data_IF_139012162410
#
_entry.id   IF_139012162410
#
_cell.length_a   1.000
_cell.length_b   1.000
_cell.length_c   1.000
_cell.angle_alpha   90.00
_cell.angle_beta   90.00
_cell.angle_gamma   90.00
#
_symmetry.space_group_name_H-M   'P 1'
#
loop_
_entity.id
_entity.type
_entity.pdbx_description
1 polymer ?
#
# COMPACT_ATOMS: atom_id res chain seq x y z
N UNK A 1 -3.26 -37.17 -79.56
CA UNK A 1 -3.09 -37.63 -78.81
C UNK A 1 -3.08 -37.23 -77.50
N UNK A 2 -3.76 -37.83 -76.59
CA UNK A 2 -4.32 -37.25 -75.46
C UNK A 2 -2.92 -36.83 -74.36
N UNK A 3 -2.97 -36.13 -73.76
CA UNK A 3 -2.16 -35.88 -73.06
C UNK A 3 -3.26 -35.20 -71.82
N UNK A 4 -3.67 -35.90 -70.99
CA UNK A 4 -4.01 -35.59 -69.48
C UNK A 4 -3.26 -35.05 -68.83
N UNK A 5 -3.63 -33.65 -68.74
CA UNK A 5 -3.38 -32.74 -67.49
C UNK A 5 -4.16 -32.85 -66.01
N UNK A 6 -3.77 -33.48 -65.24
CA UNK A 6 -4.06 -34.58 -63.78
C UNK A 6 -4.36 -32.50 -63.30
N UNK A 7 -5.47 -32.16 -62.46
CA UNK A 7 -5.17 -31.15 -61.60
C UNK A 7 -5.30 -31.73 -60.13
N UNK A 8 -3.60 -31.05 -59.54
CA UNK A 8 -3.35 -31.47 -58.03
C UNK A 8 -4.32 -29.93 -57.32
N UNK A 9 -5.34 -29.53 -56.89
CA UNK A 9 -5.71 -28.24 -56.07
C UNK A 9 -5.23 -29.15 -54.61
N UNK A 10 -4.11 -27.97 -54.21
CA UNK A 10 -3.70 -28.41 -52.40
C UNK A 10 -4.85 -27.31 -51.76
N UNK A 11 -5.67 -28.60 -51.34
CA UNK A 11 -6.77 -27.53 -50.05
C UNK A 11 -5.55 -27.30 -49.05
N UNK A 12 -5.06 -26.15 -48.55
CA UNK A 12 -4.71 -25.70 -47.35
C UNK A 12 -6.28 -25.77 -46.42
N UNK A 13 -6.07 -26.76 -45.49
CA UNK A 13 -6.53 -25.71 -44.48
C UNK A 13 -6.51 -25.30 -43.20
N UNK A 14 -7.16 -23.90 -43.30
CA UNK A 14 -6.73 -22.74 -42.39
C UNK A 14 -7.24 -23.31 -41.19
N UNK A 15 -6.47 -23.98 -39.98
CA UNK A 15 -6.66 -24.07 -38.63
C UNK A 15 -7.25 -22.83 -38.08
N UNK A 16 -8.13 -22.50 -37.65
CA UNK A 16 -8.30 -21.21 -36.61
C UNK A 16 -7.84 -21.63 -35.17
N UNK A 17 -6.63 -21.50 -35.11
CA UNK A 17 -6.11 -21.08 -34.02
C UNK A 17 -6.52 -20.22 -33.29
N UNK A 18 -7.77 -20.84 -32.73
CA UNK A 18 -8.66 -19.68 -30.82
C UNK A 18 -7.27 -18.86 -30.84
N UNK A 19 -7.39 -17.47 -30.94
CA UNK A 19 -6.42 -16.78 -29.92
C UNK A 19 -7.02 -16.81 -28.54
N UNK A 20 -6.08 -17.50 -28.03
CA UNK A 20 -5.98 -17.06 -26.68
C UNK A 20 -6.44 -15.65 -26.08
N UNK A 21 -6.93 -15.47 -25.10
CA UNK A 21 -7.30 -14.04 -24.49
C UNK A 21 -6.15 -13.75 -23.76
N UNK A 22 -4.93 -13.10 -24.38
CA UNK A 22 -3.94 -12.86 -23.57
C UNK A 22 -4.40 -11.62 -22.90
N UNK A 23 -4.66 -11.04 -21.79
CA UNK A 23 -5.22 -9.87 -21.26
C UNK A 23 -3.75 -8.81 -21.32
N UNK A 24 -4.15 -8.01 -21.74
CA UNK A 24 -3.56 -6.67 -21.96
C UNK A 24 -2.23 -6.60 -21.08
N UNK A 25 -1.17 -7.09 -21.20
CA UNK A 25 -0.08 -6.23 -20.78
C UNK A 25 0.44 -5.42 -19.44
N UNK A 26 0.38 -5.27 -18.06
CA UNK A 26 0.96 -4.13 -17.38
C UNK A 26 -0.38 -2.59 -17.38
N UNK A 27 -1.19 -2.65 -18.00
CA UNK A 27 -2.33 -2.15 -17.51
C UNK A 27 -2.38 -1.52 -15.92
N UNK A 28 -1.20 -0.05 -15.93
CA UNK A 28 -1.57 1.11 -14.75
C UNK A 28 -3.26 1.15 -14.43
N UNK A 29 -3.48 0.81 -13.26
CA UNK A 29 -4.97 0.97 -12.89
C UNK A 29 -5.18 2.43 -13.10
N UNK A 30 -5.93 3.18 -13.09
CA UNK A 30 -6.46 4.27 -14.17
C UNK A 30 -6.64 4.95 -11.93
N UNK A 31 -6.98 4.23 -11.32
CA UNK A 31 -7.01 4.74 -9.99
C UNK A 31 -5.97 5.43 -9.64
N UNK A 32 -5.10 4.50 -9.57
CA UNK A 32 -3.65 5.14 -9.51
C UNK A 32 -2.62 5.65 -10.39
N UNK A 33 -3.49 6.50 -11.53
CA UNK A 33 -2.82 7.24 -12.44
C UNK A 33 -2.74 8.55 -12.04
N UNK A 34 -3.51 8.95 -10.59
CA UNK A 34 -3.01 10.53 -10.43
C UNK A 34 -3.10 10.26 -8.81
N UNK A 35 -2.11 11.43 -8.33
CA UNK A 35 -2.16 11.66 -6.88
C UNK A 35 -3.01 12.66 -6.31
N UNK A 36 -3.80 13.39 -7.30
CA UNK A 36 -4.97 14.75 -6.84
C UNK A 36 -5.67 13.69 -6.10
N UNK A 37 -6.42 14.10 -4.97
CA UNK A 37 -7.02 13.69 -3.87
C UNK A 37 -8.22 13.49 -4.73
N UNK A 38 -9.36 12.46 -3.91
CA UNK A 38 -10.57 12.22 -4.42
C UNK A 38 -11.86 12.82 -3.31
N UNK A 39 -12.79 13.32 -3.74
CA UNK A 39 -13.54 13.70 -3.06
C UNK A 39 -15.22 12.18 -3.55
N UNK A 40 -15.42 11.70 -2.17
CA UNK A 40 -16.17 10.45 -2.35
C UNK A 40 -17.35 10.57 -1.48
N UNK A 41 -18.32 9.94 -1.61
CA UNK A 41 -19.46 9.58 -0.60
C UNK A 41 -19.76 8.28 -0.44
N UNK A 42 -20.32 8.04 0.20
CA UNK A 42 -20.54 6.37 0.42
C UNK A 42 -21.67 6.35 1.47
N UNK A 43 -22.93 5.86 0.73
CA UNK A 43 -24.07 5.62 1.30
C UNK A 43 -24.30 4.13 1.65
N UNK A 44 -24.10 4.02 3.25
CA UNK A 44 -24.51 2.59 3.82
C UNK A 44 -25.12 2.74 5.13
N UNK A 45 -25.58 1.55 5.59
CA UNK A 45 -25.73 1.27 6.94
C UNK A 45 -24.73 1.78 8.09
N UNK A 46 -24.32 2.04 8.43
CA UNK A 46 -22.28 2.25 9.29
C UNK A 46 -23.20 1.32 10.20
N UNK A 47 -23.88 1.61 11.22
CA UNK A 47 -24.21 0.57 12.47
C UNK A 47 -24.01 -0.63 12.56
N UNK A 48 -24.65 -1.08 10.82
CA UNK A 48 -24.52 -2.23 10.23
C UNK A 48 -23.28 -2.75 10.35
N UNK A 49 -22.03 -1.59 9.84
CA UNK A 49 -20.92 -2.58 9.56
C UNK A 49 -19.80 -2.47 11.17
N UNK A 50 -20.32 -1.81 11.78
CA UNK A 50 -19.45 -1.23 12.93
C UNK A 50 -20.04 -2.44 13.86
N UNK A 51 -20.91 -3.03 13.67
CA UNK A 51 -21.32 -4.30 14.54
C UNK A 51 -20.74 -5.74 13.78
N UNK A 52 -20.73 -5.56 12.31
CA UNK A 52 -20.35 -6.85 11.56
C UNK A 52 -18.75 -6.66 11.56
N UNK A 53 -17.70 -6.57 13.17
CA UNK A 53 -16.48 -6.80 13.33
C UNK A 53 -15.64 -8.01 13.93
N UNK A 54 -16.88 -8.95 13.62
CA UNK A 54 -16.32 -10.38 13.92
C UNK A 54 -14.85 -11.05 13.10
N UNK A 55 -14.55 -12.64 13.45
CA UNK A 55 -13.27 -13.16 12.27
C UNK A 55 -13.67 -12.68 11.09
N UNK A 56 -14.68 -13.19 10.33
CA UNK A 56 -15.09 -13.03 9.04
C UNK A 56 -16.57 -11.85 8.68
N UNK A 57 -15.70 -10.58 8.63
CA UNK A 57 -17.33 -10.07 8.49
C UNK A 57 -18.10 -10.02 6.87
N UNK A 58 -18.96 -9.90 7.16
CA UNK A 58 -20.02 -9.72 5.70
C UNK A 58 -19.78 -8.75 5.03
N UNK A 59 -19.60 -8.97 3.76
CA UNK A 59 -20.11 -7.77 2.71
C UNK A 59 -21.70 -7.28 3.42
N UNK A 60 -21.74 -5.96 3.11
CA UNK A 60 -22.80 -5.22 3.08
C UNK A 60 -23.36 -4.56 1.62
N UNK A 61 -24.38 -3.71 1.61
CA UNK A 61 -24.35 -3.17 0.43
C UNK A 61 -24.29 -1.65 0.67
N UNK A 62 -23.82 -1.21 -0.36
CA UNK A 62 -23.57 0.45 -0.04
C UNK A 62 -23.66 1.08 -2.12
N UNK A 63 -23.47 2.19 -1.71
CA UNK A 63 -23.76 3.08 -2.70
C UNK A 63 -22.22 4.13 -2.77
N UNK A 64 -21.33 3.52 -3.64
CA UNK A 64 -20.72 4.64 -3.85
C UNK A 64 -20.93 6.15 -4.79
N UNK A 65 -20.72 7.20 -4.85
CA UNK A 65 -20.81 8.50 -5.71
C UNK A 65 -19.58 9.13 -5.44
N UNK A 66 -18.96 9.44 -6.87
CA UNK A 66 -17.68 10.66 -6.99
C UNK A 66 -17.72 11.01 -8.49
N UNK A 67 -17.24 11.96 -8.39
CA UNK A 67 -16.74 13.06 -10.09
C UNK A 67 -15.84 12.23 -10.52
N UNK A 68 -16.47 11.19 -11.13
CA UNK A 68 -15.59 10.52 -12.63
C UNK A 68 -14.93 11.50 -13.23
N UNK A 69 -13.32 11.81 -13.46
CA UNK A 69 -12.99 12.19 -14.84
C UNK A 69 -13.31 12.33 -15.73
N UNK A 70 -13.43 11.00 -16.27
CA UNK A 70 -14.13 10.15 -17.38
C UNK A 70 -15.44 10.48 -17.73
N UNK A 71 -16.50 10.16 -16.59
CA UNK A 71 -17.82 10.26 -16.94
C UNK A 71 -18.62 11.28 -16.00
N UNK A 72 -18.05 12.48 -15.98
CA UNK A 72 -18.86 13.04 -14.73
C UNK A 72 -19.27 12.82 -13.40
N UNK A 73 -20.28 13.14 -12.53
CA UNK A 73 -20.85 12.57 -11.57
C UNK A 73 -21.37 10.78 -11.71
N UNK A 74 -20.80 9.70 -11.15
CA UNK A 74 -21.00 8.80 -11.20
C UNK A 74 -21.47 7.99 -9.94
N UNK A 75 -22.19 7.32 -9.72
CA UNK A 75 -22.68 6.42 -8.85
C UNK A 75 -23.13 5.37 -8.77
N UNK A 76 -22.36 4.29 -8.52
CA UNK A 76 -22.33 2.64 -8.56
C UNK A 76 -22.45 2.12 -7.23
N UNK A 77 -23.11 0.83 -7.16
CA UNK A 77 -23.63 0.09 -6.37
C UNK A 77 -22.44 -1.04 -6.02
N UNK A 78 -21.83 -1.14 -4.51
CA UNK A 78 -20.76 -1.63 -4.41
C UNK A 78 -21.31 -2.33 -2.94
N UNK A 79 -19.89 -3.16 -2.70
CA UNK A 79 -20.33 -4.04 -1.22
C UNK A 79 -19.15 -3.33 -0.52
N UNK A 80 -19.07 -3.23 0.44
CA UNK A 80 -18.37 -2.81 1.91
C UNK A 80 -18.42 -3.97 2.93
N UNK A 81 -17.40 -4.14 3.75
CA UNK A 81 -16.82 -5.13 4.50
C UNK A 81 -15.59 -4.91 5.82
N UNK A 82 -15.56 -4.52 7.12
CA UNK A 82 -14.89 -4.50 7.56
C UNK A 82 -13.71 -5.65 7.45
N UNK A 83 -12.41 -4.84 7.49
CA UNK A 83 -11.24 -5.72 7.44
C UNK A 83 -10.03 -5.27 9.04
N UNK A 84 -8.92 -6.13 8.62
CA UNK A 84 -7.79 -5.91 9.50
C UNK A 84 -7.99 -7.19 10.54
N UNK A 85 -7.57 -7.43 11.85
CA UNK A 85 -7.65 -7.58 12.72
C UNK A 85 -7.77 -6.01 14.52
N UNK A 86 -6.10 -5.64 14.37
CA UNK A 86 -6.55 -4.70 15.23
C UNK A 86 -7.54 -3.73 15.26
N UNK A 87 -7.37 -2.89 14.41
CA UNK A 87 -8.78 -1.74 13.92
C UNK A 87 -9.66 -1.99 13.63
N UNK A 88 -10.35 -3.40 13.85
CA UNK A 88 -11.37 -3.92 13.25
C UNK A 88 -12.43 -3.93 14.55
N UNK A 89 -11.52 -4.59 15.84
CA UNK A 89 -11.89 -4.64 17.24
C UNK A 89 -12.30 -3.13 17.97
N UNK A 90 -13.97 -2.92 18.17
CA UNK A 90 -14.22 -2.45 18.84
C UNK A 90 -13.60 -1.34 19.78
N UNK A 91 -13.03 -2.24 20.66
CA UNK A 91 -11.77 -1.93 21.94
C UNK A 91 -11.12 -0.80 21.39
N UNK A 92 -11.00 -0.93 20.46
CA UNK A 92 -9.40 0.00 19.59
C UNK A 92 -9.76 1.35 18.84
N UNK A 93 -11.14 0.52 17.81
CA UNK A 93 -11.33 1.54 16.84
C UNK A 93 -12.97 1.87 17.02
N UNK A 94 -13.54 3.10 16.62
CA UNK A 94 -15.35 3.38 16.77
C UNK A 94 -15.30 2.92 14.95
N UNK A 95 -14.40 3.57 14.10
CA UNK A 95 -14.87 2.63 12.60
C UNK A 95 -13.72 2.10 11.75
N UNK A 96 -13.76 0.90 11.59
CA UNK A 96 -13.90 0.05 11.40
C UNK A 96 -12.63 0.34 9.77
N UNK A 97 -11.31 -0.67 9.56
CA UNK A 97 -10.65 -0.44 7.82
C UNK A 97 -11.99 -0.60 7.39
N UNK A 98 -11.98 -0.78 6.12
CA UNK A 98 -13.14 -1.33 4.97
C UNK A 98 -12.20 -1.82 3.73
N UNK A 99 -13.18 -2.63 3.50
CA UNK A 99 -12.56 -2.81 2.08
C UNK A 99 -13.40 -3.02 0.92
N UNK A 100 -13.95 -2.39 0.13
CA UNK A 100 -15.13 -1.82 -1.03
C UNK A 100 -14.52 -3.28 -2.05
N UNK A 101 -15.66 -3.73 -2.53
CA UNK A 101 -16.14 -4.79 -3.33
C UNK A 101 -16.55 -4.15 -4.59
N UNK A 102 -16.28 -4.29 -5.71
CA UNK A 102 -17.15 -3.67 -7.17
C UNK A 102 -17.60 -4.93 -7.86
N UNK A 103 -18.87 -4.80 -8.46
CA UNK A 103 -19.34 -5.51 -9.93
C UNK A 103 -18.83 -5.31 -10.73
N UNK A 104 -19.08 -6.33 -11.78
CA UNK A 104 -18.17 -6.44 -13.13
C UNK A 104 -19.09 -5.24 -14.14
N UNK A 105 -20.60 -5.16 -13.68
CA UNK A 105 -21.29 -4.57 -14.49
C UNK A 105 -21.33 -2.91 -13.95
N UNK A 106 -20.64 -2.27 -12.77
CA UNK A 106 -20.99 -1.55 -12.05
C UNK A 106 -20.15 -0.25 -12.55
N UNK A 107 -18.88 -1.44 -12.44
CA UNK A 107 -17.48 -0.27 -12.53
C UNK A 107 -17.32 -0.22 -14.10
N UNK A 108 -17.67 -0.54 -14.89
CA UNK A 108 -17.13 -0.73 -16.15
C UNK A 108 -17.17 1.31 -16.82
N UNK A 109 -16.49 1.18 -17.60
CA UNK A 109 -15.91 2.93 -17.77
C UNK A 109 -16.03 3.84 -16.88
N UNK A 110 -15.56 3.32 -15.39
CA UNK A 110 -15.09 4.26 -14.36
C UNK A 110 -13.68 4.54 -14.60
N UNK A 111 -13.29 4.88 -13.35
CA UNK A 111 -11.97 4.54 -12.75
C UNK A 111 -11.41 3.47 -11.93
N UNK A 112 -12.83 2.71 -11.88
CA UNK A 112 -13.14 1.11 -10.90
C UNK A 112 -12.75 0.32 -11.83
N UNK A 113 -12.97 0.68 -13.50
CA UNK A 113 -13.30 0.05 -14.29
C UNK A 113 -12.45 -2.29 -13.95
N UNK A 114 -11.25 -1.86 -13.63
CA UNK A 114 -10.22 -2.85 -13.75
C UNK A 114 -9.75 -3.40 -11.94
N UNK A 115 -10.52 -2.54 -11.05
CA UNK A 115 -10.68 -2.76 -9.59
C UNK A 115 -11.38 -3.68 -9.16
N UNK A 116 -10.95 -5.05 -8.48
CA UNK A 116 -12.39 -5.70 -8.38
C UNK A 116 -12.68 -5.94 -6.78
N UNK A 117 -11.91 -5.26 -6.24
CA UNK A 117 -11.96 -4.76 -4.92
C UNK A 117 -10.81 -4.16 -4.56
N UNK A 118 -10.81 -3.37 -3.62
CA UNK A 118 -10.03 -2.13 -2.72
C UNK A 118 -9.72 -2.24 -1.08
N UNK A 119 -8.83 -1.86 -0.46
CA UNK A 119 -8.43 -1.95 0.87
C UNK A 119 -8.81 -0.52 0.78
N UNK A 120 -9.28 0.15 2.01
CA UNK A 120 -9.50 1.63 2.19
C UNK A 120 -8.84 1.57 3.92
N UNK A 121 -8.24 2.59 3.96
CA UNK A 121 -7.49 3.23 5.48
C UNK A 121 -8.34 3.81 5.80
N UNK A 122 -8.76 4.11 6.60
CA UNK A 122 -9.86 4.96 7.77
C UNK A 122 -9.22 5.11 8.64
N UNK A 123 -10.23 6.04 9.43
CA UNK A 123 -9.36 7.41 10.87
C UNK A 123 -9.60 6.39 12.04
N UNK A 124 -10.05 4.95 12.00
CA UNK A 124 -10.08 4.66 13.23
C UNK A 124 -11.47 5.41 14.67
N UNK A 125 -10.58 6.55 14.79
CA UNK A 125 -11.64 7.08 16.00
C UNK A 125 -12.30 8.22 15.61
N UNK A 126 -13.75 8.65 15.67
CA UNK A 126 -14.61 9.28 14.68
C UNK A 126 -14.88 10.62 15.77
N UNK A 127 -14.41 10.77 16.66
CA UNK A 127 -14.48 11.89 17.50
C UNK A 127 -13.01 12.76 17.67
N UNK A 128 -12.01 12.47 17.17
CA UNK A 128 -10.63 12.58 17.43
C UNK A 128 -9.82 13.09 16.09
N UNK A 129 -9.82 14.25 16.03
CA UNK A 129 -8.92 14.94 14.90
C UNK A 129 -7.55 14.14 14.59
N UNK A 130 -6.75 13.83 15.96
CA UNK A 130 -5.66 13.42 15.59
C UNK A 130 -5.21 11.83 14.73
N UNK A 131 -6.58 11.24 14.30
CA UNK A 131 -6.29 10.18 14.24
C UNK A 131 -6.44 10.01 12.29
N UNK A 132 -6.76 11.67 11.65
CA UNK A 132 -6.97 11.72 10.65
C UNK A 132 -5.30 12.54 10.11
N UNK A 133 -4.52 12.51 10.94
CA UNK A 133 -3.34 13.34 11.18
C UNK A 133 -2.60 11.49 10.79
N UNK A 134 -2.67 10.60 12.08
CA UNK A 134 -2.06 9.20 11.27
C UNK A 134 -2.39 8.77 10.05
N UNK A 135 -3.80 8.92 9.46
CA UNK A 135 -3.99 8.14 8.58
C UNK A 135 -3.03 8.98 7.12
N UNK A 136 -2.99 10.49 7.39
CA UNK A 136 -2.09 11.45 6.21
C UNK A 136 -0.84 10.98 6.61
N UNK A 137 -0.28 11.11 7.62
CA UNK A 137 1.75 10.61 7.77
C UNK A 137 1.53 8.91 7.34
N UNK A 138 0.50 7.89 7.47
CA UNK A 138 0.63 6.48 6.82
C UNK A 138 0.76 6.43 5.53
N UNK A 139 -0.34 7.57 4.55
CA UNK A 139 -0.42 7.32 3.25
C UNK A 139 1.26 8.64 2.57
N UNK A 140 1.45 9.37 3.52
CA UNK A 140 2.67 10.07 2.91
C UNK A 140 3.80 9.00 3.56
N UNK A 141 4.07 7.64 4.31
CA UNK A 141 4.92 6.87 4.42
C UNK A 141 4.84 6.32 2.88
N UNK A 142 3.67 5.66 2.63
CA UNK A 142 3.76 5.11 1.33
C UNK A 142 4.16 5.84 -0.33
N UNK A 143 3.50 6.97 -0.19
CA UNK A 143 4.39 8.10 -0.96
C UNK A 143 5.53 8.61 -1.23
N UNK A 144 6.31 8.31 0.18
CA UNK A 144 7.55 8.66 0.29
C UNK A 144 8.69 7.41 -0.31
N UNK A 145 7.82 5.90 0.14
CA UNK A 145 8.33 4.61 -0.41
C UNK A 145 8.68 4.64 -2.18
N UNK A 146 7.47 5.31 -2.29
CA UNK A 146 7.18 4.97 -4.02
C UNK A 146 8.75 5.69 -5.04
N UNK A 147 8.78 6.56 -3.82
CA UNK A 147 10.32 7.57 -4.61
C UNK A 147 11.47 6.78 -4.88
N UNK A 148 10.99 5.35 -3.98
CA UNK A 148 13.09 4.88 -3.89
C UNK A 148 12.55 3.47 -4.73
N UNK A 149 11.36 2.74 -5.59
CA UNK A 149 11.53 1.85 -5.81
C UNK A 149 9.57 1.33 -6.61
N UNK A 150 9.83 1.42 -7.69
CA UNK A 150 8.25 0.38 -8.30
C UNK A 150 8.32 -0.61 -7.29
N UNK A 151 8.62 -1.48 -6.84
CA UNK A 151 8.65 -2.85 -5.72
C UNK A 151 7.81 -1.96 -4.42
N UNK A 152 6.87 -0.89 -4.33
CA UNK A 152 6.07 -0.29 -3.66
C UNK A 152 4.60 -0.34 -3.48
N UNK A 153 3.78 -0.04 -2.84
CA UNK A 153 2.06 0.03 -3.01
C UNK A 153 1.67 1.32 -3.71
N UNK A 154 0.99 1.71 -4.41
CA UNK A 154 0.37 2.91 -4.95
C UNK A 154 -0.23 2.82 -3.98
N UNK A 155 -0.61 4.48 -3.59
CA UNK A 155 -1.59 4.64 -2.68
C UNK A 155 -2.70 6.12 -3.39
N UNK A 156 -3.68 6.17 -2.98
CA UNK A 156 -4.59 7.75 -3.16
C UNK A 156 -5.26 8.04 -2.17
N UNK A 157 -5.09 9.04 -1.72
CA UNK A 157 -5.90 9.69 -0.64
C UNK A 157 -7.47 10.17 -1.29
N UNK A 158 -8.34 10.56 -0.54
CA UNK A 158 -9.69 10.55 -0.33
C UNK A 158 -9.76 10.80 0.89
N UNK A 159 -11.19 12.29 0.54
CA UNK A 159 -11.77 12.81 1.74
C UNK A 159 -13.45 12.28 1.49
N UNK A 160 -13.75 11.43 2.21
CA UNK A 160 -14.85 10.51 2.34
C UNK A 160 -15.88 10.73 3.21
N UNK A 161 -17.06 11.18 2.40
CA UNK A 161 -18.37 11.37 3.57
C UNK A 161 -19.10 10.27 3.69
N UNK A 162 -19.33 9.51 4.66
CA UNK A 162 -19.60 8.27 4.79
C UNK A 162 -21.59 8.99 5.08
N UNK A 163 -22.38 8.75 4.59
CA UNK A 163 -24.03 8.48 4.78
C UNK A 163 -24.48 7.99 5.58
N UNK A 164 -24.66 7.88 7.05
CA UNK A 164 -25.88 6.70 7.34
C UNK A 164 -26.91 6.58 6.71
N UNK A 165 -27.43 5.40 6.10
CA UNK A 165 -28.75 5.24 6.03
C UNK A 165 -29.37 4.59 6.50
N UNK A 166 -29.43 4.90 8.18
CA UNK A 166 -29.95 4.53 9.00
C UNK A 166 -31.35 5.85 8.94
N UNK A 167 -32.12 5.30 9.78
CA UNK A 167 -33.12 6.48 10.56
C UNK A 167 -32.78 7.78 11.05
N UNK A 168 -31.65 8.27 11.29
CA UNK A 168 -31.03 9.32 12.12
C UNK A 168 -30.38 9.61 10.52
N UNK A 169 -30.10 9.59 9.59
CA UNK A 169 -29.19 10.17 7.77
C UNK A 169 -28.37 10.74 8.24
N UNK A 170 -27.52 10.54 9.52
CA UNK A 170 -26.38 11.44 9.75
C UNK A 170 -24.59 11.19 9.21
N UNK A 171 -24.19 11.84 8.92
CA UNK A 171 -22.95 11.89 7.95
C UNK A 171 -21.52 11.76 9.01
N UNK A 172 -20.62 11.39 8.35
CA UNK A 172 -19.13 11.73 8.79
C UNK A 172 -18.34 11.95 7.53
N UNK A 173 -17.30 12.71 7.62
CA UNK A 173 -16.52 13.11 6.82
C UNK A 173 -15.28 12.81 6.90
N UNK A 174 -14.26 12.16 6.48
CA UNK A 174 -12.85 11.80 7.00
C UNK A 174 -11.68 11.41 6.50
N UNK A 175 -10.80 11.65 6.29
CA UNK A 175 -9.45 11.29 5.18
C UNK A 175 -9.34 9.85 5.11
N UNK A 176 -9.29 9.54 4.26
CA UNK A 176 -8.89 8.40 3.96
C UNK A 176 -7.75 7.85 2.86
N UNK A 177 -7.64 6.60 2.66
CA UNK A 177 -6.40 6.56 1.42
C UNK A 177 -6.77 4.62 0.62
N UNK A 178 -7.07 4.24 -0.50
CA UNK A 178 -7.07 3.41 -0.89
C UNK A 178 -5.61 3.27 -1.29
N UNK A 179 -4.83 1.90 -0.96
CA UNK A 179 -4.24 0.83 -1.55
C UNK A 179 -4.08 -0.10 -2.25
N UNK A 180 -3.48 -0.20 -3.56
CA UNK A 180 -3.18 -0.83 -4.56
C UNK A 180 -3.39 -2.27 -4.01
N UNK A 181 -4.25 -3.21 -4.88
CA UNK A 181 -3.80 -4.52 -4.72
C UNK A 181 -2.41 -5.01 -4.67
N UNK A 182 -1.79 -6.34 -4.14
CA UNK A 182 -1.02 -6.89 -3.77
C UNK A 182 -0.56 -7.51 -5.05
N UNK A 183 -1.64 -8.16 -5.81
CA UNK A 183 -1.59 -8.91 -7.25
C UNK A 183 -0.96 -7.93 -8.18
N UNK A 184 -1.68 -6.18 -8.24
CA UNK A 184 -1.50 -5.72 -9.50
C UNK A 184 -0.38 -5.17 -9.54
N UNK A 185 0.37 -4.74 -7.97
CA UNK A 185 1.71 -4.31 -7.70
C UNK A 185 2.59 -5.59 -8.01
N UNK A 186 2.32 -6.79 -8.14
CA UNK A 186 3.25 -7.56 -8.26
C UNK A 186 3.29 -7.54 -10.49
N UNK A 187 1.87 -7.72 -10.83
CA UNK A 187 1.99 -7.47 -12.21
C UNK A 187 2.92 -6.62 -12.67
N UNK A 188 2.13 -4.92 -12.08
CA UNK A 188 3.04 -4.15 -12.79
C UNK A 188 4.45 -4.01 -12.61
N UNK A 189 5.25 -4.76 -11.73
CA UNK A 189 6.99 -5.65 -12.04
C UNK A 189 7.33 -6.47 -12.59
N UNK A 190 6.48 -7.11 -13.30
CA UNK A 190 6.80 -8.07 -13.91
C UNK A 190 7.10 -9.47 -13.09
N UNK A 191 6.16 -9.16 -12.04
CA UNK A 191 6.19 -10.39 -11.08
C UNK A 191 4.88 -11.36 -10.36
N UNK A 192 4.98 -12.14 -9.67
CA UNK A 192 4.02 -12.55 -9.34
C UNK A 192 3.89 -12.56 -7.77
N UNK A 193 2.88 -12.90 -6.93
CA UNK A 193 2.95 -12.88 -5.40
C UNK A 193 3.60 -14.69 -4.98
N UNK A 194 4.38 -14.33 -4.10
CA UNK A 194 5.07 -15.63 -3.31
C UNK A 194 4.38 -16.00 -2.44
N UNK A 195 3.14 -16.31 -1.97
CA UNK A 195 2.34 -16.93 -0.85
C UNK A 195 3.61 -18.18 -0.21
N UNK A 196 4.33 -17.55 0.97
CA UNK A 196 4.99 -18.50 2.02
C UNK A 196 4.76 -17.56 3.18
N UNK A 197 4.76 -18.70 4.20
CA UNK A 197 4.76 -17.68 5.71
C UNK A 197 6.23 -17.93 6.42
N UNK A 198 7.25 -18.13 5.18
CA UNK A 198 9.03 -17.75 6.03
C UNK A 198 9.76 -18.20 5.15
N UNK A 199 10.85 -16.81 5.06
CA UNK A 199 12.00 -16.63 4.03
C UNK A 199 12.97 -16.75 5.06
N UNK A 200 14.11 -17.73 4.56
CA UNK A 200 15.37 -16.97 5.07
C UNK A 200 16.01 -15.81 4.87
N UNK A 201 16.42 -14.55 5.57
CA UNK A 201 16.37 -12.97 4.99
C UNK A 201 17.57 -13.24 3.90
N UNK A 202 18.59 -13.86 4.20
CA UNK A 202 19.53 -14.44 3.36
C UNK A 202 19.33 -14.70 1.96
N UNK A 203 18.20 -15.10 1.73
CA UNK A 203 17.08 -15.85 0.24
C UNK A 203 16.55 -14.81 -0.28
N UNK A 204 16.25 -13.52 0.52
CA UNK A 204 15.89 -12.48 -0.51
C UNK A 204 16.87 -11.46 -1.31
N UNK A 205 15.87 -10.88 -2.41
CA UNK A 205 16.79 -10.18 -3.27
C UNK A 205 17.45 -9.14 -2.10
N UNK A 206 18.88 -9.33 -1.80
CA UNK A 206 19.45 -8.60 -0.97
C UNK A 206 19.65 -6.74 -1.09
N UNK A 207 19.34 -6.16 -2.74
CA UNK A 207 19.59 -5.07 -3.09
C UNK A 207 18.12 -4.22 -2.84
N UNK A 208 16.68 -4.96 -2.46
CA UNK A 208 15.72 -4.41 -2.01
C UNK A 208 15.38 -4.80 -0.60
N UNK A 209 16.23 -5.87 -0.27
CA UNK A 209 15.81 -5.85 1.41
C UNK A 209 16.60 -4.71 1.94
N UNK A 210 17.92 -4.56 1.56
CA UNK A 210 18.74 -3.50 1.69
C UNK A 210 17.52 -1.58 1.95
N UNK A 211 17.31 -1.60 0.52
CA UNK A 211 16.41 -0.92 0.55
C UNK A 211 15.16 -0.44 1.38
N UNK A 212 14.41 -1.57 1.25
CA UNK A 212 13.23 -1.58 2.12
C UNK A 212 13.95 -1.64 3.52
N UNK A 213 14.83 -2.06 4.24
CA UNK A 213 15.40 -2.13 5.69
C UNK A 213 16.06 -0.66 6.01
N UNK A 214 16.58 0.10 5.35
CA UNK A 214 17.09 1.18 5.26
C UNK A 214 16.23 2.37 5.24
N UNK A 215 14.95 2.26 4.11
CA UNK A 215 13.94 2.69 4.72
C UNK A 215 12.60 2.51 5.42
N UNK A 216 13.00 1.51 6.40
CA UNK A 216 12.26 1.11 7.42
C UNK A 216 12.74 1.90 8.71
N UNK A 217 13.72 1.94 8.57
CA UNK A 217 14.89 2.37 9.95
C UNK A 217 15.04 4.00 9.61
N UNK A 218 14.64 4.72 8.18
CA UNK A 218 14.42 6.23 8.48
C UNK A 218 13.46 6.90 8.87
N UNK A 219 12.05 5.69 8.93
CA UNK A 219 10.50 5.73 9.28
C UNK A 219 10.35 5.24 10.46
N UNK A 220 11.40 4.34 11.36
CA UNK A 220 11.45 4.11 12.80
C UNK A 220 10.37 3.28 12.69
N UNK A 221 10.64 2.08 11.41
CA UNK A 221 9.42 1.25 11.45
C UNK A 221 9.80 -0.38 11.94
N UNK A 222 9.63 -0.57 13.25
CA UNK A 222 10.25 -2.12 13.55
C UNK A 222 9.38 -3.30 13.57
N UNK A 223 8.14 -2.83 13.25
CA UNK A 223 6.97 -3.77 12.86
C UNK A 223 6.97 -4.84 11.49
N UNK A 224 7.81 -5.51 11.20
CA UNK A 224 8.32 -6.60 10.29
C UNK A 224 9.07 -7.07 10.45
N UNK A 225 9.20 -8.30 9.79
CA UNK A 225 9.99 -9.60 9.64
C UNK A 225 10.24 -10.41 8.61
N UNK A 226 11.33 -10.43 8.16
CA UNK A 226 11.83 -11.03 6.69
C UNK A 226 11.47 -12.48 6.90
N UNK A 227 11.90 -12.98 7.77
CA UNK A 227 12.16 -14.60 8.52
C UNK A 227 10.63 -14.93 8.35
N UNK A 228 9.84 -14.34 9.00
CA UNK A 228 8.09 -14.74 9.05
C UNK A 228 7.02 -14.06 8.21
N UNK A 229 7.98 -13.72 7.43
CA UNK A 229 6.79 -12.29 6.29
C UNK A 229 5.80 -11.76 7.16
N UNK A 230 5.98 -11.15 7.75
CA UNK A 230 5.40 -10.26 9.00
C UNK A 230 5.41 -8.52 8.08
N UNK A 231 4.25 -8.23 8.13
CA UNK A 231 4.11 -6.87 7.37
C UNK A 231 5.19 -6.83 5.54
N UNK A 232 4.85 -7.73 5.31
CA UNK A 232 5.97 -7.65 3.79
C UNK A 232 5.19 -8.70 2.89
N UNK A 233 4.98 -8.40 1.76
CA UNK A 233 5.23 -9.15 0.55
C UNK A 233 6.33 -9.82 -0.09
N UNK A 234 5.96 -11.02 -0.72
CA UNK A 234 7.24 -10.93 -2.00
C UNK A 234 6.81 -11.61 -3.04
N UNK A 235 7.46 -10.70 -3.95
CA UNK A 235 7.66 -10.65 -5.59
C UNK A 235 8.51 -11.81 -5.81
N UNK A 236 8.01 -12.69 -6.65
CA UNK A 236 8.44 -13.35 -7.76
C UNK A 236 8.26 -13.12 -8.87
N UNK A 237 9.65 -12.63 -9.39
CA UNK A 237 9.77 -12.41 -10.94
C UNK A 237 10.29 -13.83 -11.63
N UNK A 238 11.17 -15.00 -10.74
CA UNK A 238 10.62 -16.44 -11.50
C UNK A 238 11.47 -17.26 -10.53
N UNK A 239 11.43 -18.15 -11.20
CA UNK A 239 11.67 -19.53 -10.12
C UNK A 239 13.41 -19.59 -9.88
N UNK A 240 13.92 -18.80 -10.51
CA UNK A 240 15.44 -19.01 -10.30
C UNK A 240 16.17 -17.73 -9.74
N UNK A 241 15.45 -16.80 -9.67
CA UNK A 241 15.69 -15.68 -8.84
C UNK A 241 15.64 -15.57 -7.27
N UNK A 242 16.02 -14.81 -6.11
CA UNK A 242 15.41 -14.61 -5.04
C UNK A 242 14.19 -13.65 -5.07
N UNK A 243 13.00 -13.91 -4.04
CA UNK A 243 12.22 -12.82 -4.58
C UNK A 243 12.30 -11.33 -3.47
N UNK A 244 11.90 -10.97 -4.28
CA UNK A 244 11.41 -9.26 -3.88
C UNK A 244 10.96 -8.85 -2.49
N UNK A 245 11.45 -8.26 -1.43
CA UNK A 245 10.46 -7.88 -0.56
C UNK A 245 9.76 -6.80 -0.58
N UNK A 246 8.68 -6.88 -0.08
CA UNK A 246 7.64 -5.35 -0.69
C UNK A 246 7.40 -5.31 0.77
N UNK A 247 7.34 -3.95 1.78
CA UNK A 247 7.02 -3.70 2.92
C UNK A 247 5.60 -3.11 3.03
N UNK A 248 4.42 -3.10 3.60
CA UNK A 248 3.64 -2.51 3.91
C UNK A 248 3.04 -2.39 5.52
N UNK A 249 1.92 -1.84 5.85
CA UNK A 249 1.25 -1.63 6.82
C UNK A 249 2.63 -0.79 7.47
N UNK A 250 2.01 0.39 7.61
CA UNK A 250 3.02 1.50 7.91
C UNK A 250 2.66 2.07 9.12
N UNK A 251 1.47 1.39 9.61
CA UNK A 251 0.80 2.80 10.88
C UNK A 251 1.55 2.55 12.46
N UNK A 252 2.09 1.72 12.70
CA UNK A 252 2.99 0.65 13.64
C UNK A 252 4.38 1.68 13.16
N UNK A 253 4.87 2.52 12.25
CA UNK A 253 6.34 3.54 12.12
C UNK A 253 6.47 4.07 13.61
N UNK A 254 7.26 4.84 14.02
CA UNK A 254 7.70 5.47 15.16
C UNK A 254 7.49 6.95 14.58
N UNK A 255 7.93 7.27 13.35
CA UNK A 255 7.66 8.84 12.64
C UNK A 255 6.04 8.99 12.26
N UNK A 256 5.11 8.39 12.87
CA UNK A 256 3.66 8.59 13.44
C UNK A 256 3.55 8.88 14.64
N UNK A 257 4.51 8.58 15.19
CA UNK A 257 4.13 9.12 17.23
C UNK A 257 2.86 8.75 17.76
N UNK A 258 2.33 7.95 17.10
CA UNK A 258 0.96 7.40 18.12
C UNK A 258 1.16 7.05 19.56
N UNK A 259 0.48 7.76 20.45
CA UNK A 259 0.37 7.83 21.74
C UNK A 259 0.52 6.22 22.25
N UNK A 260 1.09 6.37 23.61
CA UNK A 260 1.79 5.16 23.85
C UNK A 260 0.18 4.49 25.13
N UNK A 261 -0.58 5.83 25.49
CA UNK A 261 -2.24 5.17 26.57
C UNK A 261 -3.14 5.28 25.51
N UNK A 262 -2.98 5.12 23.65
CA UNK A 262 -3.91 5.11 23.22
C UNK A 262 -4.14 3.63 23.33
N UNK A 263 -6.20 3.05 23.32
CA UNK A 263 -6.43 1.92 22.91
C UNK A 263 -4.75 1.11 22.06
N UNK A 264 -4.35 1.92 20.87
CA UNK A 264 -2.95 0.87 20.79
C UNK A 264 -2.26 0.11 21.15
N UNK A 265 -1.41 0.85 22.40
CA UNK A 265 -0.68 0.04 23.14
C UNK A 265 -0.40 -1.22 24.04
N UNK A 266 -1.53 -1.30 24.56
CA UNK A 266 -1.91 -2.45 25.78
C UNK A 266 -1.11 -3.72 25.95
N UNK A 267 -0.75 -4.26 24.57
CA UNK A 267 -0.13 -5.12 24.23
C UNK A 267 1.57 -6.20 23.82
N UNK A 268 2.09 -4.31 23.14
CA UNK A 268 3.25 -4.69 22.92
C UNK A 268 4.31 -3.68 23.32
N UNK A 269 5.52 -3.90 24.07
CA UNK A 269 6.69 -3.22 24.32
C UNK A 269 6.92 -2.70 23.14
N UNK A 270 6.66 -1.62 22.54
CA UNK A 270 7.02 -0.55 21.14
C UNK A 270 8.33 -0.27 21.54
N UNK A 271 9.00 -0.77 20.96
CA UNK A 271 10.16 -0.09 20.45
C UNK A 271 9.97 1.29 19.47
N UNK A 272 9.83 2.31 19.99
CA UNK A 272 9.74 3.80 19.20
C UNK A 272 10.98 4.50 18.82
N UNK A 273 12.31 3.66 18.85
CA UNK A 273 13.74 4.09 18.34
C UNK A 273 13.86 3.54 16.65
N UNK A 274 14.45 4.03 16.12
CA UNK A 274 15.08 3.08 15.24
C UNK A 274 16.27 2.23 15.68
N UNK A 275 15.87 0.66 14.66
CA UNK A 275 16.75 -0.06 14.96
C UNK A 275 16.73 -0.66 12.93
N UNK A 276 17.67 -1.05 12.56
CA UNK A 276 18.06 -1.86 11.68
C UNK A 276 17.80 -3.24 11.88
N UNK A 277 16.90 -3.11 10.73
CA UNK A 277 17.24 -4.92 10.55
C UNK A 277 16.99 -5.34 9.07
N UNK A 278 17.91 -4.95 8.63
CA UNK A 278 18.26 -5.44 7.01
C UNK A 278 19.53 -6.21 7.30
N UNK A 279 20.13 -6.79 5.71
CA UNK A 279 21.60 -7.34 5.87
C UNK A 279 22.44 -6.70 6.54
N UNK A 280 23.31 -8.03 7.15
CA UNK A 280 24.49 -7.39 8.11
C UNK A 280 25.56 -7.16 6.78
N UNK A 281 26.09 -5.92 6.86
CA UNK A 281 27.21 -5.42 5.54
C UNK A 281 28.71 -4.81 6.18
N UNK A 282 29.24 -5.10 5.66
CA UNK A 282 30.33 -3.69 5.60
C UNK A 282 30.22 -2.13 5.52
N UNK A 283 30.57 -1.48 6.38
CA UNK A 283 30.31 0.33 6.21
C UNK A 283 30.52 0.59 4.70
N UNK A 284 31.43 0.17 3.68
CA UNK A 284 31.50 0.08 2.11
C UNK A 284 30.31 -0.35 1.34
N UNK A 285 30.15 -1.29 1.96
CA UNK A 285 28.79 -1.56 1.09
C UNK A 285 27.33 -0.78 1.00
N UNK A 286 26.97 -0.08 2.21
CA UNK A 286 26.26 0.56 2.62
C UNK A 286 26.77 2.53 1.64
N UNK A 287 27.42 2.34 0.94
CA UNK A 287 27.94 3.60 0.32
C UNK A 287 27.37 3.87 -0.69
N UNK A 288 26.68 2.63 -1.99
CA UNK A 288 25.52 2.64 -3.02
C UNK A 288 24.02 3.20 -2.80
N UNK A 289 23.59 2.61 -1.15
CA UNK A 289 22.19 3.30 -0.50
C UNK A 289 22.22 4.38 0.13
N UNK A 290 23.21 4.60 0.64
CA UNK A 290 23.61 5.74 1.12
C UNK A 290 23.89 7.51 -0.04
N UNK A 291 24.34 6.65 -1.30
CA UNK A 291 24.34 8.19 -2.50
C UNK A 291 22.57 8.12 -2.52
N UNK A 292 22.02 6.85 -3.04
CA UNK A 292 20.93 6.84 -3.90
C UNK A 292 19.60 7.51 -2.32
N UNK A 293 19.93 7.39 -1.54
CA UNK A 293 18.46 8.10 -0.33
C UNK A 293 19.16 9.62 0.00
N UNK A 294 20.21 9.76 -0.45
CA UNK A 294 20.47 11.44 -0.62
C UNK A 294 19.79 11.97 -1.98
N UNK A 295 20.26 11.03 -3.20
CA UNK A 295 19.70 11.72 -4.21
C UNK A 295 18.15 12.45 -4.29
N UNK A 296 17.76 11.20 -3.60
CA UNK A 296 15.89 11.16 -3.19
C UNK A 296 15.55 12.56 -2.27
N UNK A 297 17.03 12.90 -1.00
CA UNK A 297 16.29 13.71 -0.28
C UNK A 297 15.28 15.10 -0.45
N UNK A 298 15.45 15.28 -1.21
CA UNK A 298 14.62 16.78 -1.86
C UNK A 298 13.16 16.06 -2.10
N UNK A 299 13.07 15.52 -2.90
CA UNK A 299 11.83 14.69 -3.09
C UNK A 299 10.94 14.64 -1.98
N UNK A 300 11.86 13.46 -1.24
CA UNK A 300 11.10 12.78 0.03
C UNK A 300 10.53 14.18 0.71
N UNK A 301 11.75 15.36 1.21
CA UNK A 301 11.17 16.37 1.93
C UNK A 301 9.77 17.29 1.47
N UNK A 302 9.62 17.42 0.08
CA UNK A 302 9.04 18.00 -0.73
C UNK A 302 7.57 17.61 -0.34
N UNK A 303 7.40 16.11 -0.68
CA UNK A 303 6.68 14.92 -0.48
C UNK A 303 5.91 15.23 1.26
N UNK A 304 6.31 15.53 2.02
CA UNK A 304 5.71 15.76 3.80
C UNK A 304 5.78 17.55 3.46
N UNK A 305 6.72 18.28 2.54
CA UNK A 305 6.69 19.66 3.04
C UNK A 305 5.14 20.49 2.46
N UNK A 306 5.12 20.10 1.36
CA UNK A 306 3.82 20.47 0.22
C UNK A 306 3.03 20.15 0.33
N UNK A 307 2.54 18.99 0.98
CA UNK A 307 1.27 18.27 1.99
C UNK A 307 0.19 19.48 2.32
N UNK A 308 -0.91 19.63 1.92
CA UNK A 308 -1.32 20.96 2.77
C UNK A 308 -1.95 20.45 3.85
N UNK A 309 -2.69 19.15 3.87
CA UNK A 309 -3.38 18.34 5.29
C UNK A 309 -2.89 18.50 6.17
N UNK A 310 -1.25 17.90 6.04
CA UNK A 310 -0.75 18.13 7.39
C UNK A 310 -0.46 18.95 8.43
N UNK A 311 -0.92 19.10 9.63
CA UNK A 311 -0.51 19.82 10.68
C UNK A 311 0.98 20.48 11.16
N UNK A 312 1.12 21.90 11.23
CA UNK A 312 2.39 22.10 11.16
C UNK A 312 3.28 21.67 12.09
N UNK A 313 2.90 21.35 13.12
CA UNK A 313 4.07 20.62 14.32
C UNK A 313 4.19 19.33 13.98
N UNK A 314 3.35 18.45 13.21
CA UNK A 314 3.55 17.42 13.04
C UNK A 314 4.64 17.26 11.85
N UNK A 315 4.19 18.14 10.66
CA UNK A 315 5.51 18.10 9.14
C UNK A 315 6.48 18.66 10.29
N UNK A 316 7.02 19.40 10.90
CA UNK A 316 8.05 19.77 11.61
C UNK A 316 8.67 18.63 12.51
N UNK A 317 8.19 17.95 13.39
CA UNK A 317 8.47 16.48 13.63
C UNK A 317 8.88 15.66 12.83
N UNK A 318 8.40 15.75 12.19
CA UNK A 318 9.15 14.42 10.88
C UNK A 318 9.66 15.22 10.31
N UNK A 319 10.03 16.59 9.80
CA UNK A 319 11.25 16.99 9.18
C UNK A 319 12.70 16.74 9.76
N UNK A 320 12.20 16.75 11.34
CA UNK A 320 13.05 16.86 12.51
C UNK A 320 14.01 15.25 12.79
N UNK A 321 12.94 14.43 12.15
CA UNK A 321 13.28 13.24 12.58
C UNK A 321 13.96 12.64 11.39
N UNK A 322 13.66 12.50 9.94
CA UNK A 322 14.27 12.81 8.74
C UNK A 322 15.74 13.51 8.40
N UNK A 323 15.75 14.54 9.14
CA UNK A 323 16.77 14.93 9.07
C UNK A 323 17.65 13.99 10.06
N UNK A 324 17.31 13.75 11.15
CA UNK A 324 18.44 12.52 12.14
C UNK A 324 18.86 11.44 11.26
N UNK A 325 17.89 11.32 10.31
CA UNK A 325 18.20 9.48 9.82
C UNK A 325 19.59 10.50 8.42
N UNK A 326 19.39 11.63 7.83
CA UNK A 326 20.16 11.81 7.47
C UNK A 326 21.76 12.32 7.43
N UNK A 327 21.62 12.70 8.60
CA UNK A 327 22.83 12.67 9.81
C UNK A 327 23.51 11.60 10.20
N UNK A 328 22.69 10.74 10.16
CA UNK A 328 23.28 9.14 10.70
C UNK A 328 23.98 8.39 9.69
N UNK A 329 23.05 8.61 8.21
CA UNK A 329 24.02 8.44 7.08
C UNK A 329 25.59 9.06 6.84
N UNK A 330 25.53 10.32 6.64
CA UNK A 330 26.42 10.80 6.42
C UNK A 330 27.71 10.83 7.54
N UNK A 331 27.22 9.94 9.09
CA UNK A 331 28.48 10.17 9.54
C UNK A 331 28.96 9.01 10.03
N UNK A 332 30.56 8.74 9.90
CA UNK A 332 31.09 6.92 8.87
C UNK A 332 30.95 6.37 10.60
N UNK A 333 31.23 7.49 12.18
CA UNK A 333 31.02 6.28 13.92
C UNK A 333 29.64 6.12 13.64
N UNK A 334 28.48 7.27 13.40
CA UNK A 334 27.26 6.51 13.69
C UNK A 334 26.88 5.73 12.55
N UNK A 335 27.32 5.49 11.21
CA UNK A 335 26.89 4.15 10.58
C UNK A 335 27.37 2.96 10.79
N UNK A 336 29.02 2.80 11.58
CA UNK A 336 29.51 1.92 12.02
C UNK A 336 28.74 1.64 13.46
N UNK A 337 28.28 2.46 13.87
CA UNK A 337 27.16 1.94 15.10
C UNK A 337 26.05 1.51 14.98
N UNK A 338 25.38 2.72 14.07
CA UNK A 338 23.59 1.75 13.96
C UNK A 338 23.66 0.26 12.71
N UNK A 339 24.83 0.32 12.06
CA UNK A 339 24.48 -0.46 10.72
C UNK A 339 25.57 -1.17 10.93
N UNK A 340 26.81 -1.65 11.37
CA UNK A 340 27.91 -2.32 11.43
C UNK A 340 27.53 -3.48 12.93
N UNK A 341 27.76 -2.53 13.91
CA UNK A 341 27.73 -3.18 15.21
C UNK A 341 26.54 -3.63 15.69
N UNK A 342 25.43 -2.70 15.33
CA UNK A 342 23.90 -3.18 15.67
C UNK A 342 23.29 -4.36 15.12
N UNK A 343 24.10 -4.31 13.71
CA UNK A 343 23.29 -5.66 13.05
C UNK A 343 22.57 -6.72 14.09
N UNK A 344 21.49 -7.41 13.54
CA UNK A 344 21.04 -8.36 14.23
C UNK A 344 20.65 -9.54 13.45
N UNK A 345 21.41 -10.24 12.76
CA UNK A 345 20.80 -11.50 12.21
C UNK A 345 19.50 -12.18 12.06
#
# INVERSE_FOLDING_TARGET
MKVLSTFFSIIVSLSLLGAQNNSPDGQVRELFSSDSMMELTIFLELDSIRADVGEDPSYHDAVLEFNDPIKSLTRIDIKVRARGSFRKNPANCDFPLLKLKFDKTDRKGSIFENIKDIKLVTHCQSGESEFEQFVLQEYLIYKGYNLFTDFSFRVRLARITYVNTSADMDSLTRFAFMIEDVNDMAERNNGEILEISSAPADRLDQHHFLLMSMYNYMIHNTDFSASIVHNLELVSLNHFQPPVPVPYDFDWSGIIDIPYDSPYANNATRYTGRRYKGPCLKRKEFEEIFIFMKENKRSLYDNYWDFPFLDEEIRARIMHELNLFYITIDNPNLVRQEFVKNCVD
#
